data_IF_556766969329
#
_entry.id   IF_556766969329
#
_cell.length_a   1.000
_cell.length_b   1.000
_cell.length_c   1.000
_cell.angle_alpha   90.00
_cell.angle_beta   90.00
_cell.angle_gamma   90.00
#
_symmetry.space_group_name_H-M   'P 1'
#
loop_
_entity.id
_entity.type
_entity.pdbx_description
1 polymer ?
#
# COMPACT_ATOMS: atom_id res chain seq x y z
N UNK A 1 -3.44 6.16 1.87
CA UNK A 1 -1.68 5.18 1.63
C UNK A 1 -2.69 4.17 0.42
N UNK A 2 -1.99 3.17 -0.44
CA UNK A 2 -2.03 3.33 -1.36
C UNK A 2 -2.91 1.90 -1.31
N UNK A 3 -3.87 1.72 -2.47
CA UNK A 3 -4.52 -0.04 -1.95
C UNK A 3 -3.42 -0.92 -2.64
N UNK A 4 -4.25 -2.22 -2.33
CA UNK A 4 -3.78 -3.36 -2.73
C UNK A 4 -4.82 -4.18 -3.36
N UNK A 5 -4.45 -4.42 -4.50
CA UNK A 5 -5.47 -5.69 -5.53
C UNK A 5 -5.24 -7.31 -4.49
N UNK A 6 -5.92 -8.34 -4.12
CA UNK A 6 -5.55 -9.23 -4.20
C UNK A 6 -6.67 -10.39 -4.82
N UNK A 7 -5.78 -11.35 -5.14
CA UNK A 7 -6.36 -12.05 -5.76
C UNK A 7 -4.87 -12.95 -6.66
N UNK A 8 -4.81 -14.24 -6.69
CA UNK A 8 -3.70 -15.15 -7.01
C UNK A 8 -4.32 -16.45 -7.79
N UNK A 9 -3.34 -16.79 -9.30
CA UNK A 9 -3.60 -17.66 -9.76
C UNK A 9 -2.38 -18.65 -10.00
N UNK A 10 -2.15 -20.02 -10.54
CA UNK A 10 -1.79 -20.95 -10.33
C UNK A 10 -0.02 -21.00 -10.39
N UNK A 11 0.43 -21.81 -9.00
CA UNK A 11 1.61 -22.45 -8.40
C UNK A 11 1.90 -23.57 -9.59
N UNK A 12 3.78 -23.91 -10.11
CA UNK A 12 4.15 -24.99 -10.68
C UNK A 12 4.02 -26.44 -10.26
N UNK A 13 3.53 -26.53 -8.78
CA UNK A 13 4.15 -28.07 -8.15
C UNK A 13 2.90 -28.70 -7.72
N UNK A 14 1.67 -28.00 -7.91
CA UNK A 14 0.27 -29.45 -8.20
C UNK A 14 -0.20 -29.19 -6.71
N UNK A 15 -0.01 -28.50 -6.07
CA UNK A 15 -0.43 -28.31 -4.38
C UNK A 15 -1.66 -27.37 -4.41
N UNK A 16 -2.17 -27.01 -5.18
CA UNK A 16 -3.69 -26.22 -5.14
C UNK A 16 -3.86 -25.61 -6.53
N UNK A 17 -5.42 -25.05 -6.88
CA UNK A 17 -5.66 -24.60 -7.74
C UNK A 17 -6.33 -22.95 -7.69
N UNK A 18 -6.39 -22.70 -6.52
CA UNK A 18 -6.11 -20.85 -6.63
C UNK A 18 -5.43 -20.39 -5.05
N UNK A 19 -5.25 -19.34 -5.00
CA UNK A 19 -4.89 -18.73 -3.36
C UNK A 19 -4.79 -16.99 -3.56
N UNK A 20 -4.88 -16.67 -2.77
CA UNK A 20 -4.83 -15.09 -2.38
C UNK A 20 -3.81 -14.81 -2.03
N UNK A 21 -3.11 -13.13 -2.92
CA UNK A 21 -2.35 -12.72 -2.76
C UNK A 21 -2.30 -11.70 -3.70
N UNK A 22 -1.07 -11.12 -3.81
CA UNK A 22 -0.99 -9.09 -3.99
C UNK A 22 -0.32 -9.06 -5.63
N UNK A 23 -1.22 -8.52 -6.41
CA UNK A 23 -0.60 -7.80 -7.60
C UNK A 23 1.27 -8.05 -7.86
N UNK A 24 2.16 -7.95 -7.24
CA UNK A 24 3.26 -7.18 -7.47
C UNK A 24 4.35 -8.21 -6.88
N UNK A 25 3.60 -9.76 -6.10
CA UNK A 25 4.30 -10.57 -6.00
C UNK A 25 3.62 -11.41 -7.11
N UNK A 26 2.53 -11.62 -7.85
CA UNK A 26 2.29 -12.57 -8.80
C UNK A 26 3.12 -11.80 -10.70
N UNK A 27 3.35 -10.50 -10.34
CA UNK A 27 4.18 -10.47 -11.28
C UNK A 27 5.99 -10.51 -11.21
N UNK A 28 6.39 -10.50 -10.06
CA UNK A 28 7.66 -11.13 -9.74
C UNK A 28 7.98 -12.79 -10.15
N UNK A 29 6.70 -12.90 -9.75
CA UNK A 29 7.15 -14.75 -10.10
C UNK A 29 6.61 -15.07 -10.99
N UNK A 30 5.78 -14.51 -12.16
CA UNK A 30 5.35 -14.54 -13.45
C UNK A 30 3.83 -15.21 -13.75
N UNK A 31 3.24 -15.21 -12.94
CA UNK A 31 1.85 -16.04 -12.61
C UNK A 31 0.71 -15.49 -13.16
N UNK A 32 -0.54 -15.88 -13.42
CA UNK A 32 -1.62 -15.09 -14.07
C UNK A 32 -2.07 -14.42 -12.31
N UNK A 33 -2.41 -12.97 -12.64
CA UNK A 33 -3.43 -12.48 -11.78
C UNK A 33 -4.61 -12.13 -12.28
N UNK A 34 -5.68 -11.94 -10.91
CA UNK A 34 -7.21 -11.94 -11.64
C UNK A 34 -7.38 -10.83 -10.33
N UNK A 35 -7.70 -9.99 -10.78
CA UNK A 35 -8.36 -8.67 -9.69
C UNK A 35 -9.50 -8.89 -9.02
N UNK A 36 -10.11 -8.95 -7.88
CA UNK A 36 -11.25 -9.38 -7.72
C UNK A 36 -11.78 -8.51 -6.69
N UNK A 37 -10.67 -7.45 -5.22
CA UNK A 37 -10.89 -6.39 -4.91
C UNK A 37 -9.71 -5.97 -4.34
N UNK A 38 -9.67 -4.56 -4.30
CA UNK A 38 -8.77 -3.66 -3.38
C UNK A 38 -8.93 -3.70 -2.03
N UNK A 39 -7.88 -3.72 -1.29
CA UNK A 39 -8.04 -3.50 0.04
C UNK A 39 -7.36 -1.60 0.25
N UNK A 40 -7.61 -0.90 1.31
CA UNK A 40 -6.87 -0.03 1.57
C UNK A 40 -6.17 -0.30 2.63
N UNK A 41 -4.91 -0.16 2.51
CA UNK A 41 -3.44 -0.10 3.39
C UNK A 41 -3.00 1.52 3.74
N UNK A 42 -3.68 1.44 5.41
CA UNK A 42 -3.37 2.22 5.96
C UNK A 42 -2.97 2.69 6.83
N UNK A 43 -1.80 3.42 6.95
CA UNK A 43 -0.60 3.69 8.29
C UNK A 43 -1.26 4.29 9.33
N UNK A 44 -1.32 3.70 10.65
CA UNK A 44 -1.56 4.38 12.02
C UNK A 44 -0.05 4.99 12.69
N UNK A 45 -0.71 5.95 13.30
CA UNK A 45 0.49 6.60 13.57
C UNK A 45 0.26 6.94 15.48
N UNK A 46 0.78 6.54 16.16
CA UNK A 46 0.66 7.16 17.19
C UNK A 46 0.66 8.29 17.69
N UNK A 47 -0.67 8.78 18.40
CA UNK A 47 -0.91 10.21 18.42
C UNK A 47 0.28 11.52 18.69
N UNK A 48 0.91 10.88 20.10
CA UNK A 48 1.96 11.53 20.67
C UNK A 48 3.30 11.59 19.54
N UNK A 49 3.13 10.80 19.09
CA UNK A 49 4.62 10.29 17.72
C UNK A 49 3.98 11.43 16.33
N UNK A 50 2.68 12.03 16.48
CA UNK A 50 2.40 12.54 15.05
C UNK A 50 3.22 13.83 14.54
N UNK A 51 3.67 14.77 15.81
CA UNK A 51 4.46 15.98 16.07
C UNK A 51 5.74 15.65 16.12
N UNK A 52 6.34 14.47 15.53
CA UNK A 52 7.62 14.32 16.20
C UNK A 52 8.05 14.54 14.78
N UNK A 53 9.58 14.65 14.64
CA UNK A 53 10.47 14.83 13.21
C UNK A 53 10.46 13.56 12.56
N UNK A 54 10.74 12.18 13.04
CA UNK A 54 10.77 11.34 12.65
C UNK A 54 9.36 11.21 11.70
N UNK A 55 8.40 11.09 12.34
CA UNK A 55 6.84 10.79 11.49
C UNK A 55 6.64 12.06 10.31
N UNK A 56 7.12 13.13 11.12
CA UNK A 56 7.25 14.49 9.77
C UNK A 56 8.16 14.45 8.69
N UNK A 57 8.89 13.61 8.53
CA UNK A 57 10.12 13.19 7.85
C UNK A 57 9.56 12.28 6.84
N UNK A 58 9.34 11.15 7.31
CA UNK A 58 8.73 10.11 7.05
C UNK A 58 7.24 10.31 5.75
N UNK A 59 6.62 11.10 6.84
CA UNK A 59 5.76 11.43 5.93
C UNK A 59 5.90 12.40 4.66
N UNK A 60 6.66 13.38 4.67
CA UNK A 60 7.14 13.72 3.67
C UNK A 60 7.74 13.24 2.54
N UNK A 61 8.05 12.60 2.67
CA UNK A 61 8.64 11.53 1.51
C UNK A 61 7.56 10.74 0.47
N UNK A 62 5.88 11.41 0.75
CA UNK A 62 5.31 10.60 0.13
C UNK A 62 4.42 11.76 -0.42
N UNK A 63 5.31 13.02 -1.15
CA UNK A 63 5.11 13.87 -2.26
C UNK A 63 5.35 13.64 -3.48
N UNK A 64 3.85 13.68 -4.28
CA UNK A 64 4.34 12.53 -5.35
C UNK A 64 4.36 12.87 -6.43
N UNK A 65 5.33 14.79 -6.20
CA UNK A 65 5.83 15.86 -7.29
C UNK A 65 7.15 15.29 -7.25
N UNK A 66 7.58 14.58 -5.80
CA UNK A 66 9.02 14.44 -5.71
C UNK A 66 9.44 12.74 -5.63
N UNK A 67 8.65 12.13 -6.01
CA UNK A 67 8.54 10.61 -6.26
C UNK A 67 9.22 10.05 -7.07
N UNK A 68 9.97 9.31 -6.69
CA UNK A 68 10.59 8.20 -8.46
C UNK A 68 9.46 7.87 -9.30
N UNK A 69 9.65 7.65 -10.57
CA UNK A 69 8.46 6.94 -11.33
C UNK A 69 8.17 5.75 -11.10
N UNK A 70 9.64 5.04 -10.71
CA UNK A 70 9.12 3.70 -10.39
C UNK A 70 8.32 3.32 -9.90
N UNK A 71 8.10 4.21 -8.42
CA UNK A 71 7.25 3.89 -7.35
C UNK A 71 5.54 4.33 -8.08
N UNK A 72 5.88 5.22 -8.64
CA UNK A 72 4.59 5.85 -9.31
C UNK A 72 4.12 4.52 -10.14
N UNK A 73 4.51 3.55 -10.51
CA UNK A 73 4.01 2.58 -11.38
C UNK A 73 4.20 1.13 -11.19
N UNK A 74 4.16 0.93 -9.24
CA UNK A 74 3.89 0.08 -8.81
C UNK A 74 2.75 -0.77 -9.20
N UNK A 75 3.14 -1.98 -9.76
CA UNK A 75 2.20 -3.33 -10.50
C UNK A 75 1.15 -3.24 -9.04
N UNK A 76 -0.06 -3.27 -9.08
CA UNK A 76 -1.26 -3.43 -8.29
C UNK A 76 -1.07 -2.42 -6.80
N UNK A 77 -0.66 -1.36 -6.89
CA UNK A 77 -0.82 -0.06 -6.00
C UNK A 77 -1.06 0.83 -6.69
N UNK A 78 -2.75 1.69 -6.22
CA UNK A 78 -2.67 2.62 -6.54
C UNK A 78 -2.55 3.75 -5.41
N UNK A 79 -1.71 4.65 -5.81
CA UNK A 79 -0.65 5.62 -4.96
C UNK A 79 -1.79 6.82 -5.01
N UNK A 80 -2.62 7.25 -5.65
CA UNK A 80 -3.06 8.24 -6.02
C UNK A 80 -3.67 8.83 -4.74
N UNK A 81 -3.77 8.22 -3.77
CA UNK A 81 -4.37 8.69 -2.08
C UNK A 81 -3.26 8.73 -1.21
N UNK A 82 -2.32 8.16 -1.81
CA UNK A 82 -0.10 8.14 -0.61
C UNK A 82 -0.21 10.03 -0.23
N UNK A 83 -0.15 9.30 1.52
CA UNK A 83 0.13 10.81 2.39
C UNK A 83 -1.15 11.08 2.80
N UNK A 84 -2.17 11.13 2.37
CA UNK A 84 -3.28 11.61 2.46
C UNK A 84 -4.11 10.99 4.51
N UNK A 85 -4.60 11.72 4.91
CA UNK A 85 -4.85 11.85 6.22
C UNK A 85 -6.11 11.69 6.46
N UNK A 86 -6.80 10.04 6.57
CA UNK A 86 -8.14 10.00 6.83
C UNK A 86 -8.61 9.94 7.91
N UNK A 87 -8.10 10.19 8.85
CA UNK A 87 -8.54 10.32 10.23
C UNK A 87 -7.18 11.14 11.08
N UNK A 88 -7.83 11.82 12.41
CA UNK A 88 -7.04 12.47 12.94
C UNK A 88 -7.55 12.32 14.68
N UNK A 89 -7.81 12.21 15.90
CA UNK A 89 -8.47 12.17 16.94
C UNK A 89 -8.67 13.60 17.37
N UNK A 90 -9.82 14.26 17.98
CA UNK A 90 -10.14 15.59 18.13
C UNK A 90 -9.62 15.72 19.48
N UNK A 91 -8.47 15.10 19.48
CA UNK A 91 -7.62 15.72 20.69
C UNK A 91 -6.89 15.50 21.11
N UNK A 92 -5.27 15.48 20.69
CA UNK A 92 -4.51 15.85 21.96
C UNK A 92 -4.02 17.21 22.47
N UNK A 93 -4.56 18.16 22.28
CA UNK A 93 -5.09 19.57 23.17
C UNK A 93 -5.90 18.91 23.96
N UNK A 94 -4.67 18.87 25.03
CA UNK A 94 -4.56 19.31 26.49
C UNK A 94 -3.31 19.21 26.88
#
# INVERSE_FOLDING_TARGET
FCNLFKIVFFEKSGEADASFGIQNISEMLKLKFIPVFEEPFNLIVPADQWESRIVRNFLGGFDQTRMPKHLQNLPGYDISEIGKVIWKPESLAD
#
